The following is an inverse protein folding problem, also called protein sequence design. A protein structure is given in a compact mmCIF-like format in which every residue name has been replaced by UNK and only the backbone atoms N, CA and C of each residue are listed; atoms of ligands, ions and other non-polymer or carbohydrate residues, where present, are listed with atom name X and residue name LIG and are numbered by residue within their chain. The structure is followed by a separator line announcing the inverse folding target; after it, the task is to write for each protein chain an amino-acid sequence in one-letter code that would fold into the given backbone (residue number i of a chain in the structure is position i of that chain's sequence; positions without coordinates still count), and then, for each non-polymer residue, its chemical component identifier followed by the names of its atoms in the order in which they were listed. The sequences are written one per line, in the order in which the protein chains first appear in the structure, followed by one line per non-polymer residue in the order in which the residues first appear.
data_IF_987055119398
#
_entry.id   IF_987055119398
#
_cell.length_a   1.000
_cell.length_b   1.000
_cell.length_c   1.000
_cell.angle_alpha   90.00
_cell.angle_beta   90.00
_cell.angle_gamma   90.00
#
_symmetry.space_group_name_H-M   'P 1'
#
loop_
_entity.id
_entity.type
_entity.pdbx_description
1 polymer ?
#
# COMPACT_ATOMS: atom_id res chain seq x y z
N UNK A 1 -40.28 -16.24 -22.58
CA UNK A 1 -38.93 -16.55 -22.37
C UNK A 1 -38.80 -15.83 -21.19
N UNK A 2 -38.83 -16.70 -19.93
CA UNK A 2 -38.52 -15.97 -18.61
C UNK A 2 -36.61 -16.35 -18.38
N UNK A 3 -36.30 -15.01 -18.94
CA UNK A 3 -35.04 -14.45 -18.75
C UNK A 3 -34.49 -14.46 -17.30
N UNK A 4 -34.21 -15.82 -16.68
CA UNK A 4 -33.82 -15.82 -15.26
C UNK A 4 -32.19 -15.10 -15.26
N UNK A 5 -32.14 -14.09 -14.65
CA UNK A 5 -30.66 -13.88 -14.76
C UNK A 5 -29.58 -14.58 -13.88
N UNK A 6 -28.89 -14.62 -14.78
CA UNK A 6 -27.94 -15.92 -13.70
C UNK A 6 -27.11 -14.96 -12.47
N UNK A 7 -27.37 -15.50 -11.69
CA UNK A 7 -26.68 -14.89 -10.85
C UNK A 7 -24.83 -14.52 -10.64
N UNK A 8 -25.06 -13.31 -10.86
CA UNK A 8 -22.94 -13.11 -10.68
C UNK A 8 -22.71 -12.98 -8.92
N UNK A 9 -21.61 -13.45 -8.85
CA UNK A 9 -20.83 -13.09 -7.55
C UNK A 9 -20.08 -11.71 -7.39
N UNK A 10 -20.60 -11.04 -6.32
CA UNK A 10 -19.95 -9.65 -6.40
C UNK A 10 -18.24 -10.35 -6.27
N UNK A 11 -17.07 -9.65 -6.57
CA UNK A 11 -16.31 -9.56 -5.94
C UNK A 11 -15.33 -8.09 -5.58
N UNK A 12 -14.64 -8.04 -4.73
CA UNK A 12 -13.36 -6.89 -4.63
C UNK A 12 -12.43 -7.12 -5.08
N UNK A 13 -11.47 -6.24 -5.53
CA UNK A 13 -9.91 -6.23 -5.54
C UNK A 13 -9.24 -6.07 -5.01
N UNK A 14 -8.25 -6.82 -4.09
CA UNK A 14 -7.22 -6.61 -3.10
C UNK A 14 -6.00 -6.71 -4.08
N UNK A 15 -4.46 -5.60 -4.15
CA UNK A 15 -3.39 -5.53 -5.07
C UNK A 15 -2.37 -6.15 -3.24
N UNK A 16 -2.40 -7.19 -3.83
CA UNK A 16 -1.05 -7.39 -2.64
C UNK A 16 0.34 -7.45 -3.43
N UNK A 17 1.75 -6.99 -2.57
CA UNK A 17 3.08 -7.71 -3.42
C UNK A 17 3.13 -9.20 -3.64
N UNK A 18 3.64 -9.41 -4.35
CA UNK A 18 3.77 -11.27 -4.25
C UNK A 18 4.82 -11.40 -3.58
N UNK A 19 5.63 -10.13 -3.12
CA UNK A 19 7.23 -10.53 -2.76
C UNK A 19 7.19 -10.85 -1.37
N UNK A 20 6.66 -9.65 -0.66
CA UNK A 20 6.25 -9.44 0.81
C UNK A 20 5.23 -9.35 1.17
N UNK A 21 3.64 -9.41 0.68
CA UNK A 21 2.57 -9.71 0.78
C UNK A 21 1.55 -8.33 1.49
N UNK A 22 2.56 -7.57 1.53
CA UNK A 22 1.84 -6.00 1.55
C UNK A 22 0.77 -5.64 0.84
N UNK A 23 -0.48 -5.59 1.28
CA UNK A 23 -1.78 -5.29 0.72
C UNK A 23 -1.90 -3.27 0.27
N UNK A 24 -2.15 -3.52 -0.77
CA UNK A 24 -1.64 -1.66 -1.65
C UNK A 24 -3.40 -1.51 -2.37
N UNK A 25 -3.93 0.25 -2.01
CA UNK A 25 -5.22 -0.24 -2.72
C UNK A 25 -5.59 -0.48 -4.10
N UNK A 26 -4.40 0.66 -5.09
CA UNK A 26 -4.42 0.76 -6.28
C UNK A 26 -3.19 -0.29 -7.05
N UNK A 27 -3.28 -0.89 -8.05
CA UNK A 27 -2.40 -1.48 -8.97
C UNK A 27 -1.00 -0.77 -9.07
N UNK A 28 -0.91 0.44 -9.69
CA UNK A 28 -0.23 1.28 -9.71
C UNK A 28 0.83 1.54 -8.72
N UNK A 29 0.11 1.53 -6.78
CA UNK A 29 1.05 1.37 -5.84
C UNK A 29 1.47 0.25 -5.65
N UNK A 30 1.32 -1.05 -6.24
CA UNK A 30 2.39 -2.01 -6.54
C UNK A 30 2.92 -2.04 -7.46
N UNK A 31 2.92 -1.77 -8.40
CA UNK A 31 3.94 -1.23 -9.25
C UNK A 31 5.27 -0.55 -8.76
N UNK A 32 4.82 0.42 -8.02
CA UNK A 32 5.52 1.16 -7.23
C UNK A 32 6.85 0.39 -6.52
N UNK A 33 6.00 -0.10 -5.46
CA UNK A 33 6.11 -0.76 -4.46
C UNK A 33 7.11 -1.68 -5.00
N UNK A 34 7.05 -2.83 -5.77
CA UNK A 34 7.78 -3.71 -6.10
C UNK A 34 9.61 -3.07 -6.87
N UNK A 35 8.97 -1.93 -7.52
CA UNK A 35 10.43 -1.09 -7.88
C UNK A 35 10.90 -0.54 -6.90
N UNK A 36 10.70 0.35 -6.20
CA UNK A 36 11.34 0.74 -4.76
C UNK A 36 11.44 0.13 -3.67
N UNK A 37 10.95 -1.05 -3.52
CA UNK A 37 11.21 -1.22 -2.41
C UNK A 37 11.73 -2.87 -2.60
N UNK A 38 11.59 -3.59 -3.97
CA UNK A 38 12.29 -4.98 -4.28
C UNK A 38 13.08 -4.56 -5.25
N UNK A 39 13.36 -3.48 -6.28
CA UNK A 39 14.41 -3.20 -7.41
C UNK A 39 13.79 -4.08 -8.44
N UNK A 40 12.82 -4.67 -8.23
CA UNK A 40 11.85 -5.03 -9.97
C UNK A 40 11.12 -4.18 -10.33
N UNK A 41 11.46 -4.52 -11.82
CA UNK A 41 10.69 -3.77 -12.87
C UNK A 41 9.32 -4.71 -13.08
N UNK A 42 8.39 -4.30 -13.31
CA UNK A 42 7.10 -4.87 -14.02
C UNK A 42 6.43 -3.92 -14.71
N UNK A 43 5.53 -5.33 -15.54
CA UNK A 43 5.40 -4.16 -16.95
C UNK A 43 3.52 -3.66 -16.31
N UNK A 44 3.41 -2.47 -16.72
CA UNK A 44 1.97 -2.04 -16.45
C UNK A 44 1.04 -2.52 -16.99
N UNK A 45 -0.14 -2.46 -16.68
CA UNK A 45 -1.63 -2.93 -17.47
C UNK A 45 -1.78 -1.58 -18.47
N UNK A 46 -2.34 -2.32 -19.62
CA UNK A 46 -2.40 -1.33 -20.97
C UNK A 46 -3.51 -0.56 -20.56
N UNK A 47 -3.38 0.59 -20.64
CA UNK A 47 -4.35 1.96 -20.39
C UNK A 47 -5.12 2.15 -21.19
N UNK A 48 -6.47 2.35 -20.61
CA UNK A 48 -7.74 2.94 -21.54
C UNK A 48 -8.41 1.92 -21.66
N UNK A 49 -8.06 0.28 -21.44
CA UNK A 49 -9.34 -0.78 -21.53
C UNK A 49 -9.73 -1.08 -20.48
N UNK A 50 -11.07 -1.24 -20.20
CA UNK A 50 -11.63 -1.66 -19.50
C UNK A 50 -11.34 -3.26 -19.17
N UNK A 51 -11.62 -4.02 -17.70
CA UNK A 51 -11.12 -5.27 -16.81
C UNK A 51 -12.44 -6.16 -18.32
N UNK A 52 -11.82 -7.42 -18.56
CA UNK A 52 -13.30 -8.20 -19.76
C UNK A 52 -14.23 -8.59 -18.75
N UNK A 53 -15.68 -8.70 -18.94
CA UNK A 53 -16.55 -8.90 -18.52
C UNK A 53 -16.53 -10.58 -17.75
N UNK A 54 -16.32 -10.71 -16.68
CA UNK A 54 -16.56 -12.49 -16.68
C UNK A 54 -17.87 -12.97 -16.37
N UNK A 55 -18.67 -14.21 -16.97
CA UNK A 55 -19.50 -14.70 -16.78
C UNK A 55 -20.27 -15.11 -15.05
N UNK A 56 -18.98 -15.30 -14.07
CA UNK A 56 -19.56 -15.75 -13.01
C UNK A 56 -19.32 -14.30 -11.79
N UNK A 57 -18.94 -13.62 -12.38
CA UNK A 57 -18.48 -12.48 -11.67
C UNK A 57 -18.91 -11.31 -11.81
N UNK A 58 -19.25 -10.51 -11.24
CA UNK A 58 -19.66 -8.90 -10.43
C UNK A 58 -18.48 -8.07 -9.62
N UNK A 59 -17.51 -6.88 -10.58
CA UNK A 59 -16.58 -6.30 -9.89
C UNK A 59 -16.65 -5.16 -9.15
N UNK A 60 -16.71 -4.55 -8.18
CA UNK A 60 -16.89 -3.78 -7.48
C UNK A 60 -15.51 -3.21 -7.48
N UNK A 61 -15.40 -1.86 -8.18
CA UNK A 61 -13.95 -1.45 -7.71
C UNK A 61 -13.83 -0.62 -7.31
N UNK A 62 -14.89 0.29 -6.16
CA UNK A 62 -14.58 1.07 -4.96
C UNK A 62 -15.88 0.53 -3.83
N UNK A 63 -15.39 -0.45 -3.34
CA UNK A 63 -16.57 -0.74 -2.44
C UNK A 63 -15.84 0.36 -1.02
N UNK A 64 -17.38 0.70 -0.71
CA UNK A 64 -17.25 1.63 0.95
C UNK A 64 -17.18 0.51 1.87
N UNK A 65 -17.61 -0.43 1.95
CA UNK A 65 -18.40 -1.30 2.82
C UNK A 65 -17.77 -2.71 2.37
N UNK A 66 -17.09 -3.32 3.70
CA UNK A 66 -17.55 -4.99 3.42
C UNK A 66 -18.84 -5.17 2.51
N UNK A 67 -19.88 -4.89 3.14
CA UNK A 67 -20.77 -5.50 2.47
C UNK A 67 -21.28 -5.61 1.01
N UNK A 68 -20.47 -4.15 0.45
CA UNK A 68 -20.78 -4.57 -1.24
C UNK A 68 -20.50 -5.51 -1.94
N UNK A 69 -19.64 -6.01 -1.46
CA UNK A 69 -19.20 -7.57 -2.02
C UNK A 69 -19.01 -8.53 -1.13
N UNK A 70 -19.20 -9.70 -1.98
CA UNK A 70 -19.29 -11.20 -1.23
C UNK A 70 -17.83 -11.82 -0.97
N UNK A 71 -17.00 -11.71 -1.80
CA UNK A 71 -15.16 -12.27 -1.72
C UNK A 71 -14.09 -11.04 -2.22
N UNK A 72 -13.28 -10.95 -1.65
CA UNK A 72 -12.28 -10.50 -1.69
C UNK A 72 -11.07 -11.40 -3.20
N UNK A 73 -10.65 -10.90 -4.37
CA UNK A 73 -9.71 -12.03 -4.89
C UNK A 73 -8.43 -10.62 -5.08
N UNK A 74 -7.33 -11.48 -4.87
CA UNK A 74 -6.20 -10.69 -5.20
C UNK A 74 -5.89 -10.69 -7.04
N UNK A 75 -5.43 -9.46 -6.86
CA UNK A 75 -5.54 -9.07 -8.65
C UNK A 75 -4.30 -8.92 -8.89
N UNK A 76 -3.50 -9.16 -10.23
CA UNK A 76 -2.13 -9.04 -10.44
C UNK A 76 -2.63 -7.09 -11.24
N UNK A 77 -1.14 -6.78 -10.81
CA UNK A 77 -1.40 -5.33 -11.05
C UNK A 77 -0.45 -5.11 -12.96
N UNK A 78 -0.70 -6.22 -13.56
CA UNK A 78 0.31 -6.01 -14.56
C UNK A 78 -0.94 -6.55 -16.06
N UNK A 79 -1.79 -7.21 -15.37
CA UNK A 79 -2.65 -7.62 -16.49
C UNK A 79 -4.29 -8.21 -15.44
N UNK A 80 -5.41 -8.29 -16.26
CA UNK A 80 -6.70 -8.74 -15.66
C UNK A 80 -6.73 -10.33 -14.55
N UNK A 81 -5.30 -10.85 -14.61
CA UNK A 81 -5.61 -12.26 -13.69
C UNK A 81 -5.76 -12.02 -12.16
N UNK A 82 -7.04 -12.76 -12.02
CA UNK A 82 -6.84 -12.75 -10.30
C UNK A 82 -7.62 -13.98 -9.73
N UNK A 83 -6.93 -14.78 -8.59
CA UNK A 83 -7.61 -15.58 -7.63
C UNK A 83 -8.03 -15.13 -6.61
N UNK A 84 -8.59 -15.98 -5.62
CA UNK A 84 -9.43 -15.68 -4.81
C UNK A 84 -8.76 -15.58 -3.43
N UNK A 85 -8.85 -14.44 -2.47
CA UNK A 85 -8.12 -14.01 -1.24
C UNK A 85 -7.96 -14.68 -0.01
N UNK A 86 -9.29 -15.76 0.18
CA UNK A 86 -9.48 -16.82 0.86
C UNK A 86 -9.03 -17.81 0.75
N UNK A 87 -8.28 -18.31 -0.41
CA UNK A 87 -7.44 -19.63 -0.45
C UNK A 87 -6.11 -19.11 -0.27
N UNK A 88 -6.01 -19.75 1.30
CA UNK A 88 -4.45 -19.86 1.82
C UNK A 88 -3.28 -19.95 0.83
N UNK A 89 -3.50 -20.44 -0.78
CA UNK A 89 -2.71 -20.43 -1.87
C UNK A 89 -2.94 -19.33 -2.75
N UNK A 90 -3.69 -18.47 -2.54
CA UNK A 90 -4.00 -16.95 -3.23
C UNK A 90 -2.56 -16.35 -3.76
N UNK A 91 -1.92 -16.02 -2.87
CA UNK A 91 -0.75 -15.22 -2.86
C UNK A 91 0.25 -15.58 -3.90
N UNK A 92 0.42 -17.61 -3.49
CA UNK A 92 1.41 -18.15 -4.39
C UNK A 92 0.92 -18.03 -5.78
N UNK A 93 -0.64 -18.79 -5.68
CA UNK A 93 -1.16 -18.49 -7.44
C UNK A 93 -0.59 -17.30 -8.09
N UNK A 94 -0.67 -16.12 -7.22
CA UNK A 94 -0.28 -14.85 -7.99
C UNK A 94 1.29 -14.61 -8.47
N UNK A 95 1.92 -14.91 -7.47
CA UNK A 95 3.55 -14.94 -7.17
C UNK A 95 3.98 -15.70 -8.42
N UNK A 96 3.65 -17.19 -8.79
CA UNK A 96 3.16 -18.12 -9.89
C UNK A 96 3.29 -17.46 -11.35
N UNK A 97 2.02 -16.75 -11.48
CA UNK A 97 1.41 -16.01 -12.19
C UNK A 97 2.02 -14.95 -12.44
N UNK A 98 2.97 -14.11 -12.07
CA UNK A 98 3.65 -13.25 -12.21
C UNK A 98 5.04 -13.41 -12.76
N UNK A 99 5.80 -14.19 -12.12
CA UNK A 99 6.96 -15.02 -12.16
C UNK A 99 6.59 -15.68 -13.70
N UNK A 100 5.87 -16.47 -14.05
CA UNK A 100 5.50 -17.05 -15.45
C UNK A 100 5.39 -16.07 -16.48
N UNK A 101 4.20 -14.85 -16.26
CA UNK A 101 3.54 -14.53 -17.34
C UNK A 101 4.22 -13.15 -17.70
N UNK A 102 4.63 -12.31 -16.97
CA UNK A 102 5.41 -10.79 -16.65
C UNK A 102 6.70 -10.71 -16.35
N UNK A 103 7.42 -11.85 -15.92
CA UNK A 103 9.03 -12.12 -15.25
C UNK A 103 9.50 -10.79 -15.48
N UNK A 104 9.51 -10.18 -14.21
CA UNK A 104 9.94 -9.35 -13.52
C UNK A 104 11.41 -8.83 -13.87
N UNK A 105 11.75 -7.94 -13.97
CA UNK A 105 13.47 -7.48 -14.54
C UNK A 105 14.01 -6.65 -13.50
N UNK A 106 15.09 -7.52 -12.78
CA UNK A 106 15.65 -7.11 -11.70
C UNK A 106 16.51 -5.62 -12.27
N UNK A 107 16.06 -4.41 -11.42
CA UNK A 107 16.59 -3.43 -12.38
C UNK A 107 17.35 -2.75 -11.09
N UNK A 108 17.13 -2.85 -10.32
CA UNK A 108 18.20 -2.53 -8.33
C UNK A 108 18.33 -4.04 -7.69
N UNK A 109 19.50 -4.46 -8.12
CA UNK A 109 19.96 -5.48 -7.38
C UNK A 109 21.03 -5.12 -5.83
N UNK A 110 20.78 -3.98 -5.46
CA UNK A 110 21.01 -3.71 -4.01
C UNK A 110 19.56 -3.95 -3.28
N UNK A 111 18.44 -3.83 -3.80
CA UNK A 111 17.41 -3.84 -3.05
C UNK A 111 17.15 -5.41 -2.43
N UNK A 112 17.62 -6.46 -4.02
CA UNK A 112 17.04 -7.66 -3.48
C UNK A 112 18.28 -8.88 -3.45
N UNK A 113 18.28 -9.86 -2.60
CA UNK A 113 19.92 -10.87 -2.24
C UNK A 113 20.21 -11.39 -3.25
N UNK A 114 20.56 -10.10 -4.13
CA UNK A 114 21.54 -10.40 -5.53
C UNK A 114 20.73 -10.83 -6.83
N UNK A 115 19.23 -10.46 -6.97
CA UNK A 115 18.31 -11.20 -7.94
C UNK A 115 17.57 -12.14 -7.65
N UNK A 116 18.01 -13.00 -6.18
CA UNK A 116 16.99 -14.03 -5.94
C UNK A 116 15.71 -13.52 -5.39
N UNK A 117 14.69 -13.64 -6.27
CA UNK A 117 13.23 -13.52 -5.91
C UNK A 117 13.08 -14.99 -5.18
N UNK A 118 12.99 -15.27 -3.98
CA UNK A 118 12.58 -16.53 -3.30
C UNK A 118 10.69 -16.62 -3.39
N UNK A 119 10.60 -16.87 -4.97
CA UNK A 119 8.56 -16.65 -5.32
C UNK A 119 8.03 -17.03 -4.64
N UNK A 120 6.69 -16.84 -4.09
CA UNK A 120 6.02 -17.81 -2.92
C UNK A 120 6.28 -17.75 -1.91
N UNK A 121 7.51 -17.17 -0.86
CA UNK A 121 7.41 -17.39 0.31
C UNK A 121 6.57 -16.95 1.23
N UNK A 122 5.72 -15.77 0.89
CA UNK A 122 5.13 -14.82 1.96
C UNK A 122 3.54 -16.05 2.06
N UNK A 123 3.68 -16.15 3.40
CA UNK A 123 2.93 -17.11 3.81
C UNK A 123 1.86 -15.90 5.09
N UNK A 124 2.37 -15.07 5.07
CA UNK A 124 1.34 -14.01 5.63
C UNK A 124 1.31 -12.44 4.88
N UNK A 125 0.16 -12.49 4.57
CA UNK A 125 -0.73 -11.17 4.39
C UNK A 125 -1.33 -10.05 5.04
N UNK A 126 0.08 -9.04 5.22
CA UNK A 126 -0.45 -7.95 5.88
C UNK A 126 -1.36 -6.98 5.94
N UNK A 127 -2.58 -7.47 5.64
CA UNK A 127 -3.80 -6.24 5.82
C UNK A 127 -3.91 -4.78 6.92
N UNK A 128 -3.97 -3.49 5.81
CA UNK A 128 -4.00 -2.90 6.90
C UNK A 128 -5.61 -3.01 7.99
N UNK A 129 -6.21 -2.92 9.01
CA UNK A 129 -7.37 -3.05 9.72
C UNK A 129 -8.50 -2.03 9.41
N UNK A 130 -8.23 -1.17 8.64
CA UNK A 130 -8.83 -0.14 8.54
C UNK A 130 -8.99 0.07 6.98
N UNK A 131 -10.38 -0.08 6.02
CA UNK A 131 -9.98 0.52 4.81
C UNK A 131 -9.61 1.87 4.80
N UNK A 132 -8.67 2.43 3.83
CA UNK A 132 -8.52 3.75 3.64
C UNK A 132 -9.57 4.98 3.97
N UNK A 133 -9.61 5.48 4.56
CA UNK A 133 -11.00 6.67 4.41
C UNK A 133 -10.85 7.16 2.96
N UNK A 134 -11.41 7.35 2.08
CA UNK A 134 -11.44 7.62 0.78
C UNK A 134 -12.17 9.16 0.42
N UNK A 135 -11.94 9.69 1.52
CA UNK A 135 -11.65 11.08 1.25
C UNK A 135 -11.00 11.61 0.28
N UNK A 136 -11.73 11.59 -1.07
CA UNK A 136 -11.15 12.97 -1.57
C UNK A 136 -9.73 13.47 -2.46
N UNK A 137 -9.09 12.82 -3.00
CA UNK A 137 -8.13 12.35 -3.59
C UNK A 137 -9.04 11.72 -5.10
N UNK A 138 -9.53 12.72 -5.61
CA UNK A 138 -9.59 12.23 -7.23
C UNK A 138 -8.65 12.82 -7.41
N UNK A 139 -7.18 12.17 -7.65
CA UNK A 139 -6.12 12.60 -8.95
C UNK A 139 -6.51 11.47 -9.74
N UNK A 140 -7.29 12.25 -10.85
CA UNK A 140 -7.75 12.74 -11.90
C UNK A 140 -6.11 12.22 -12.90
N UNK A 141 -6.18 10.32 -12.71
CA UNK A 141 -5.21 9.63 -13.92
C UNK A 141 -6.06 10.34 -15.22
N UNK A 142 -5.80 11.83 -15.35
CA UNK A 142 -5.75 12.60 -17.26
C UNK A 142 -4.75 11.39 -17.54
N UNK A 143 -5.29 10.69 -18.15
CA UNK A 143 -4.71 9.86 -19.69
C UNK A 143 -4.79 11.37 -20.20
N UNK A 144 -3.12 11.31 -20.90
CA UNK A 144 -2.94 11.94 -21.56
C UNK A 144 -3.00 11.56 -23.02
N UNK A 145 -3.78 11.25 -23.81
CA UNK A 145 -3.90 10.77 -25.05
C UNK A 145 -2.77 11.67 -25.58
N UNK A 146 -2.03 11.44 -26.45
CA UNK A 146 -1.00 11.93 -27.45
C UNK A 146 -1.75 11.53 -28.59
N UNK A 147 -3.25 12.91 -29.03
CA UNK A 147 -3.79 13.14 -30.30
C UNK A 147 -3.17 14.26 -30.75
N UNK A 148 -2.08 14.19 -31.85
CA UNK A 148 -1.46 15.14 -32.48
C UNK A 148 -2.95 16.03 -33.56
N UNK A 149 -3.14 16.72 -33.27
CA UNK A 149 -3.65 18.03 -33.84
C UNK A 149 -3.86 19.26 -33.37
N UNK A 150 -3.73 20.13 -34.16
CA UNK A 150 -3.05 21.73 -34.40
C UNK A 150 -4.11 22.70 -33.61
N UNK A 151 -3.68 23.90 -33.27
CA UNK A 151 -4.29 25.07 -32.77
C UNK A 151 -5.69 24.92 -31.62
N UNK A 152 -5.43 25.65 -30.48
CA UNK A 152 -6.16 27.31 -30.83
C UNK A 152 -5.12 27.24 -29.09
N UNK A 153 -5.25 29.24 -28.86
CA UNK A 153 -4.75 29.93 -27.90
C UNK A 153 -5.54 29.88 -26.44
N UNK A 154 -5.27 29.13 -25.49
CA UNK A 154 -6.27 29.13 -24.36
C UNK A 154 -5.60 29.46 -23.17
N UNK A 155 -4.95 31.28 -23.13
CA UNK A 155 -4.90 31.42 -21.90
C UNK A 155 -5.23 31.14 -20.78
N UNK A 156 -4.85 30.44 -20.00
CA UNK A 156 -5.27 30.07 -18.70
C UNK A 156 -4.60 30.77 -17.70
N UNK A 157 -4.91 31.38 -17.32
CA UNK A 157 -3.98 32.44 -16.16
C UNK A 157 -3.83 31.58 -14.72
N UNK A 158 -2.41 30.56 -14.62
CA UNK A 158 -2.13 29.85 -13.94
C UNK A 158 -1.90 30.64 -12.57
N UNK A 159 -2.16 30.85 -11.29
CA UNK A 159 -1.76 31.52 -10.54
C UNK A 159 -0.84 30.63 -9.87
N UNK A 160 0.33 31.06 -10.19
CA UNK A 160 1.82 30.38 -9.59
C UNK A 160 1.83 30.31 -8.43
N UNK A 161 1.16 29.89 -7.33
CA UNK A 161 1.88 30.10 -6.06
C UNK A 161 3.23 29.89 -5.59
N UNK A 162 3.34 31.16 -5.41
CA UNK A 162 5.22 31.50 -5.80
C UNK A 162 5.82 30.24 -4.48
N UNK A 163 7.39 30.73 -4.66
CA UNK A 163 7.52 29.78 -3.60
C UNK A 163 8.05 30.48 -1.97
N UNK A 164 7.22 31.77 -2.23
CA UNK A 164 7.37 32.27 -0.77
C UNK A 164 6.25 32.20 -0.43
N UNK A 165 4.60 31.80 -0.64
CA UNK A 165 4.00 31.14 0.12
C UNK A 165 4.04 30.02 0.59
N UNK A 166 4.83 29.43 -0.42
CA UNK A 166 5.30 27.87 0.28
C UNK A 166 5.51 28.07 1.76
N UNK A 167 7.13 29.02 1.90
CA UNK A 167 7.26 29.56 2.91
C UNK A 167 6.57 30.14 4.28
N UNK A 168 6.03 30.87 3.84
CA UNK A 168 5.01 31.60 4.79
C UNK A 168 4.38 30.43 5.19
N UNK A 169 3.53 29.91 4.66
CA UNK A 169 2.82 28.32 5.48
C UNK A 169 3.73 27.42 5.81
N UNK A 170 4.41 27.22 6.27
CA UNK A 170 5.99 26.56 6.84
C UNK A 170 6.23 27.06 7.72
N UNK A 171 6.31 28.36 8.16
CA UNK A 171 6.43 29.22 8.98
C UNK A 171 5.23 29.32 10.17
N UNK A 172 4.27 29.38 9.32
CA UNK A 172 3.20 29.44 10.13
C UNK A 172 2.77 28.50 11.01
N UNK A 173 3.06 27.20 10.25
CA UNK A 173 2.77 25.72 10.89
C UNK A 173 3.69 25.53 12.04
N UNK A 174 4.97 26.05 12.01
CA UNK A 174 6.16 25.75 12.66
C UNK A 174 5.32 26.53 14.21
N UNK A 175 5.13 27.95 13.97
CA UNK A 175 5.01 28.81 14.97
C UNK A 175 3.46 28.00 15.95
N UNK A 176 2.59 27.79 15.13
CA UNK A 176 1.54 26.50 16.20
C UNK A 176 2.40 25.29 16.99
N UNK A 177 2.95 24.63 16.50
CA UNK A 177 3.79 23.55 16.93
C UNK A 177 4.42 24.38 18.31
N UNK A 178 5.03 25.06 17.71
CA UNK A 178 6.48 25.72 19.26
C UNK A 178 5.16 26.33 20.34
N UNK A 179 3.55 26.68 19.94
CA UNK A 179 2.41 27.30 21.02
C UNK A 179 2.20 25.89 21.42
N UNK A 180 1.94 24.70 20.73
CA UNK A 180 1.79 23.55 21.41
C UNK A 180 2.45 22.95 22.51
N UNK A 181 4.01 23.07 22.30
CA UNK A 181 4.75 22.68 23.31
C UNK A 181 5.00 23.97 23.84
N UNK A 182 4.86 24.68 24.09
CA UNK A 182 5.83 25.29 25.08
C UNK A 182 4.24 26.12 25.91
N UNK A 183 3.58 25.55 25.50
CA UNK A 183 1.92 26.00 26.42
C UNK A 183 1.37 24.88 27.36
N UNK A 184 2.88 23.97 27.79
CA UNK A 184 2.27 23.69 29.35
C UNK A 184 3.53 24.14 30.03
N UNK A 185 3.58 25.32 30.76
CA UNK A 185 4.56 25.22 32.30
C UNK A 185 4.07 26.39 32.94
N UNK A 186 2.31 26.66 32.74
CA UNK A 186 2.20 27.76 34.32
C UNK A 186 0.78 27.16 34.55
N UNK A 187 0.70 25.88 35.60
CA UNK A 187 0.33 26.18 36.98
C UNK A 187 1.06 24.76 37.92
N UNK A 188 0.92 25.99 39.06
CA UNK A 188 1.30 25.42 40.17
C UNK A 188 2.47 24.74 40.77
N UNK A 189 3.00 26.02 41.79
CA UNK A 189 3.90 25.82 42.35
C UNK A 189 2.79 24.86 44.06
N UNK A 190 3.44 23.72 44.35
CA UNK A 190 3.52 23.91 46.03
C UNK A 190 4.68 22.68 46.62
N UNK A 191 5.51 22.96 47.00
CA UNK A 191 6.11 22.10 48.21
C UNK A 191 5.49 21.29 48.65
N UNK A 192 6.62 20.15 48.84
CA UNK A 192 7.26 19.68 50.01
C UNK A 192 7.99 19.04 50.13
N UNK A 193 8.92 19.00 51.04
CA UNK A 193 10.14 18.32 51.11
C UNK A 193 10.07 16.60 51.66
N UNK A 194 11.62 15.95 52.15
CA UNK A 194 11.79 14.85 52.59
C UNK A 194 11.36 13.68 52.43
N UNK A 195 13.17 12.90 52.14
CA UNK A 195 13.74 11.93 52.72
C UNK A 195 13.38 10.58 52.24
N UNK A 196 14.47 9.89 52.69
CA UNK A 196 14.37 8.40 52.74
C UNK A 196 14.84 7.35 51.63
N UNK A 197 16.31 6.52 51.83
CA UNK A 197 16.50 5.78 51.66
C UNK A 197 16.07 4.29 50.96
N UNK A 198 17.27 4.06 50.61
CA UNK A 198 17.45 2.47 50.36
C UNK A 198 17.20 1.49 49.73
N UNK A 199 17.67 0.34 48.89
CA UNK A 199 17.41 -0.42 48.28
C UNK A 199 18.17 -0.95 47.60
N UNK A 200 19.29 -1.71 48.02
CA UNK A 200 20.17 -2.80 47.14
C UNK A 200 19.50 -3.96 46.55
N UNK A 201 19.88 -4.80 45.76
CA UNK A 201 19.02 -6.10 45.58
C UNK A 201 19.14 -5.97 43.83
N UNK A 202 19.11 -7.30 43.41
CA UNK A 202 20.41 -8.28 43.42
C UNK A 202 20.70 -8.24 41.64
N UNK A 203 21.79 -9.29 41.32
CA UNK A 203 22.13 -10.10 40.43
C UNK A 203 21.18 -10.85 39.95
N UNK A 204 20.52 -11.29 38.87
CA UNK A 204 20.63 -12.72 38.23
C UNK A 204 20.74 -12.41 36.67
N UNK A 205 22.67 -13.38 36.53
CA UNK A 205 22.37 -14.05 35.41
C UNK A 205 21.52 -15.30 34.90
N UNK A 206 21.62 -15.41 33.66
CA UNK A 206 20.99 -16.46 32.94
C UNK A 206 21.94 -16.90 31.61
N UNK A 207 22.70 -17.58 31.46
CA UNK A 207 22.99 -18.66 30.28
C UNK A 207 21.96 -19.24 30.54
N UNK A 208 21.97 -19.85 29.27
CA UNK A 208 21.61 -20.86 28.54
C UNK A 208 21.90 -21.26 26.62
N UNK A 209 22.74 -21.66 26.48
CA UNK A 209 23.22 -23.13 26.34
C UNK A 209 23.13 -23.61 24.80
N UNK A 210 23.60 -23.69 24.17
CA UNK A 210 23.72 -24.30 22.68
C UNK A 210 24.00 -25.73 22.99
N UNK A 211 23.08 -26.58 22.22
CA UNK A 211 23.37 -27.61 21.69
C UNK A 211 23.32 -28.38 20.73
N UNK A 212 24.32 -28.21 19.69
CA UNK A 212 24.32 -29.19 18.62
C UNK A 212 24.25 -30.66 18.65
N UNK A 213 23.76 -31.39 17.69
CA UNK A 213 23.61 -32.75 17.53
C UNK A 213 23.28 -32.90 16.09
N UNK A 214 24.67 -34.01 15.80
CA UNK A 214 24.78 -34.49 14.31
C UNK A 214 24.19 -36.15 14.35
N UNK A 215 23.65 -35.79 13.39
CA UNK A 215 23.73 -36.95 12.68
C UNK A 215 23.36 -37.04 11.08
#
# INVERSE_FOLDING_TARGET
MVYTKEYKKKIAFEYPCYICGTVLSKARQVLNHVNSTHGYDLPARPVGRRRPEDPKYTYVNNPQNRQDFEDSHFSCSSCWFHCPANDKKGLVHLAQHINKTHRPVNVDSSKNNNGQINGGQVDKITRYKTLPDHQAEDEEDELQGEEDEDMDDIKRDSKQIGISDVYQKLSELTAMFQNLFNGKDQNDNSDTDADKTGGEHASSSAEHHMQKAHT
#
